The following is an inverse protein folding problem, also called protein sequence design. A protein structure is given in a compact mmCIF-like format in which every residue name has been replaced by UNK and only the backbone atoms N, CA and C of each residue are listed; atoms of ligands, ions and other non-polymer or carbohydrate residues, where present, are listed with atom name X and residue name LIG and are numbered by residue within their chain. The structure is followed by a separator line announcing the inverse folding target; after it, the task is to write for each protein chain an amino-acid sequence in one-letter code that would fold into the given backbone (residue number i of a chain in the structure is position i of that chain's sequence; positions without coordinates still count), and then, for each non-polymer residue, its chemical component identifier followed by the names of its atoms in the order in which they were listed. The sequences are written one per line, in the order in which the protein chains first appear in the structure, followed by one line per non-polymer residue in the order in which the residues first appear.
data_IF_887917531719
#
_entry.id   IF_887917531719
#
_cell.length_a   1.000
_cell.length_b   1.000
_cell.length_c   1.000
_cell.angle_alpha   90.00
_cell.angle_beta   90.00
_cell.angle_gamma   90.00
#
_symmetry.space_group_name_H-M   'P 1'
#
loop_
_entity.id
_entity.type
_entity.pdbx_description
1 polymer ?
#
# COMPACT_ATOMS: atom_id res chain seq x y z
N UNK A 1 18.67 4.43 1.93
CA UNK A 1 18.32 2.71 2.43
C UNK A 1 17.60 3.08 3.52
N UNK A 2 16.47 3.81 2.56
CA UNK A 2 15.17 3.77 3.73
C UNK A 2 13.89 2.94 3.31
N UNK A 3 13.20 2.45 3.87
CA UNK A 3 12.49 1.53 4.04
C UNK A 3 10.87 1.64 4.16
N UNK A 4 9.98 1.24 3.80
CA UNK A 4 8.62 1.24 3.71
C UNK A 4 8.00 -0.42 3.45
N UNK A 5 7.21 -1.21 4.46
CA UNK A 5 6.36 -1.98 4.20
C UNK A 5 4.59 -1.62 5.13
N UNK A 6 4.11 -1.76 3.71
CA UNK A 6 2.53 -1.35 3.66
C UNK A 6 1.69 -1.78 3.19
N UNK A 7 0.39 -2.56 4.00
CA UNK A 7 -0.45 -3.55 3.23
C UNK A 7 -1.53 -2.50 2.73
N UNK A 8 -1.46 -3.08 1.27
CA UNK A 8 -2.34 -2.09 0.10
C UNK A 8 -3.38 -2.92 -0.03
N UNK A 9 -4.68 -2.18 -0.24
CA UNK A 9 -5.74 -3.36 -1.09
C UNK A 9 -7.12 -2.77 -0.15
N UNK A 10 -8.86 -3.16 -0.34
CA UNK A 10 -9.61 -2.72 0.27
C UNK A 10 -9.62 -3.15 1.75
N UNK A 11 -9.99 -1.52 2.31
CA UNK A 11 -10.48 -1.99 3.86
C UNK A 11 -11.61 -3.08 4.60
N UNK A 12 -10.30 -3.40 5.58
CA UNK A 12 -11.14 -5.06 5.86
C UNK A 12 -11.23 -6.41 5.29
N UNK A 13 -10.11 -6.06 3.89
CA UNK A 13 -10.45 -7.28 3.26
C UNK A 13 -9.25 -7.47 2.90
N UNK A 14 -8.47 -8.84 2.08
CA UNK A 14 -7.44 -9.23 1.81
C UNK A 14 -6.51 -8.01 1.03
N UNK A 15 -5.46 -7.73 1.54
CA UNK A 15 -4.78 -6.84 1.01
C UNK A 15 -3.22 -7.39 0.85
N UNK A 16 -2.23 -7.06 -0.10
CA UNK A 16 -0.91 -7.06 -0.39
C UNK A 16 -0.03 -6.64 0.74
N UNK A 17 0.92 -7.32 1.16
CA UNK A 17 2.29 -6.42 1.90
C UNK A 17 2.94 -6.39 0.95
N UNK A 18 3.26 -4.82 0.78
CA UNK A 18 4.50 -4.65 0.19
C UNK A 18 5.46 -3.27 0.73
N UNK A 19 6.82 -3.91 0.45
CA UNK A 19 7.66 -3.78 0.33
C UNK A 19 8.76 -2.59 -0.47
N UNK A 20 8.61 -1.43 -0.01
CA UNK A 20 9.10 -0.59 -0.44
C UNK A 20 10.68 -0.14 -0.23
N UNK A 21 11.40 -0.27 -1.33
CA UNK A 21 12.90 0.34 -0.91
C UNK A 21 13.15 1.11 -1.77
N UNK A 22 13.96 2.33 -1.31
CA UNK A 22 14.67 3.56 -1.73
C UNK A 22 15.88 3.48 -2.10
N UNK A 23 16.20 3.03 -3.33
CA UNK A 23 17.81 2.41 -3.93
C UNK A 23 18.95 4.47 -3.75
N UNK A 24 19.99 4.44 -3.83
CA UNK A 24 20.64 5.18 -3.77
C UNK A 24 20.89 6.53 -4.77
N UNK A 25 20.43 5.92 -6.09
CA UNK A 25 19.93 6.65 -7.56
C UNK A 25 18.90 7.20 -6.90
N UNK A 26 17.66 7.20 -5.81
CA UNK A 26 16.43 7.87 -6.32
C UNK A 26 15.11 7.18 -6.09
N UNK A 27 15.77 5.86 -7.19
CA UNK A 27 14.13 4.91 -7.79
C UNK A 27 13.54 3.94 -6.40
N UNK A 28 12.47 3.64 -6.50
CA UNK A 28 12.00 2.90 -5.50
C UNK A 28 11.59 1.53 -5.96
N UNK A 29 11.97 0.49 -5.40
CA UNK A 29 11.97 -1.08 -5.50
C UNK A 29 10.54 -1.45 -4.58
N UNK A 30 10.06 -2.01 -5.61
CA UNK A 30 8.67 -2.96 -4.79
C UNK A 30 8.67 -4.44 -4.90
N UNK A 31 8.43 -5.22 -3.97
CA UNK A 31 8.25 -6.66 -3.77
C UNK A 31 6.88 -6.66 -3.14
N UNK A 32 6.30 -7.66 -4.04
CA UNK A 32 5.19 -8.28 -3.08
C UNK A 32 5.41 -9.18 -2.05
N UNK A 33 5.32 -9.36 -0.71
CA UNK A 33 5.53 -10.21 0.01
C UNK A 33 4.49 -11.18 0.78
N UNK A 34 3.49 -11.21 -0.62
CA UNK A 34 1.92 -12.03 -0.39
C UNK A 34 1.14 -11.07 0.25
N UNK A 35 -0.10 -12.41 0.65
CA UNK A 35 -1.07 -11.41 1.15
C UNK A 35 -1.39 -11.74 2.70
N UNK A 36 -2.07 -10.46 3.15
CA UNK A 36 -2.46 -10.53 4.69
C UNK A 36 -3.73 -9.39 4.66
N UNK A 37 -4.28 -9.29 6.54
CA UNK A 37 -5.29 -8.89 6.66
C UNK A 37 -5.24 -8.17 8.12
N UNK A 38 -4.76 -6.84 7.49
CA UNK A 38 -4.65 -5.85 8.63
C UNK A 38 -6.57 -4.69 9.10
N UNK A 39 -6.52 -4.53 10.04
CA UNK A 39 -7.09 -2.78 10.17
C UNK A 39 -7.52 -2.15 9.40
N UNK A 40 -8.14 -1.42 8.73
CA UNK A 40 -7.99 -0.52 7.79
C UNK A 40 -7.04 1.11 8.51
N UNK A 41 -6.48 1.02 7.52
CA UNK A 41 -5.89 2.52 7.52
C UNK A 41 -7.10 3.91 7.68
N UNK A 42 -6.81 4.48 8.90
CA UNK A 42 -7.65 5.69 8.87
C UNK A 42 -6.86 6.84 9.66
N UNK A 43 -7.53 8.11 9.38
CA UNK A 43 -7.04 9.20 9.89
C UNK A 43 -6.38 9.77 8.39
N UNK A 44 -5.72 10.71 8.21
CA UNK A 44 -4.73 11.77 7.30
C UNK A 44 -4.25 10.99 6.64
N UNK A 45 -4.88 11.32 5.25
CA UNK A 45 -3.66 10.23 4.25
C UNK A 45 -4.61 9.27 3.16
N UNK A 46 -5.44 8.99 4.13
CA UNK A 46 -6.35 8.05 3.31
C UNK A 46 -7.27 8.91 2.53
N UNK A 47 -7.33 8.55 1.46
CA UNK A 47 -8.04 9.35 0.24
C UNK A 47 -9.48 7.93 0.31
N UNK A 48 -10.14 8.56 0.56
CA UNK A 48 -11.61 7.76 0.21
C UNK A 48 -12.29 7.72 -1.05
N UNK A 49 -11.68 8.41 -2.32
CA UNK A 49 -12.28 8.11 -3.54
C UNK A 49 -11.06 7.26 -4.60
N UNK A 50 -11.06 6.50 -5.08
CA UNK A 50 -10.33 5.84 -5.90
C UNK A 50 -12.01 6.46 -7.23
N UNK A 51 -11.30 6.64 -8.48
CA UNK A 51 -12.67 7.26 -9.51
C UNK A 51 -13.46 6.46 -9.33
N UNK A 52 -14.73 7.19 -9.42
CA UNK A 52 -15.84 6.52 -9.86
C UNK A 52 -15.96 5.54 -11.35
N UNK A 53 -16.01 4.29 -11.23
CA UNK A 53 -16.09 3.48 -11.92
C UNK A 53 -17.52 3.80 -12.79
N UNK A 54 -17.88 4.36 -13.64
CA UNK A 54 -18.50 5.24 -14.70
C UNK A 54 -19.24 3.61 -14.54
N UNK A 55 -20.33 3.02 -14.26
CA UNK A 55 -21.17 2.25 -15.33
C UNK A 55 -21.29 1.61 -16.43
#
# INVERSE_FOLDING_TARGET
NGRMVIPVGPPGGYQTLWKLVKQPDGEVKATSMGGVAFVPLTGEGVQEEGPAVEP
#
